data_IF_204902043714
#
_entry.id   IF_204902043714
#
_cell.length_a   1.000
_cell.length_b   1.000
_cell.length_c   1.000
_cell.angle_alpha   90.00
_cell.angle_beta   90.00
_cell.angle_gamma   90.00
#
_symmetry.space_group_name_H-M   'P 1'
#
loop_
_entity.id
_entity.type
_entity.pdbx_description
1 polymer ?
#
# COMPACT_ATOMS: atom_id res chain seq x y z
N UNK A 1 19.12 10.01 11.39
CA UNK A 1 19.13 9.40 10.76
C UNK A 1 18.19 9.24 9.92
N UNK A 2 17.82 8.29 8.86
CA UNK A 2 17.01 7.79 7.85
C UNK A 2 15.84 6.56 8.44
N UNK A 3 14.40 7.07 8.82
CA UNK A 3 13.87 5.50 9.55
C UNK A 3 12.63 5.81 8.49
N UNK A 4 12.33 4.09 7.53
CA UNK A 4 11.20 3.85 6.98
C UNK A 4 10.34 3.16 7.98
N UNK A 5 9.50 3.62 8.34
CA UNK A 5 8.02 3.06 9.08
C UNK A 5 7.10 2.74 8.23
N UNK A 6 7.20 1.15 8.48
CA UNK A 6 5.61 0.51 7.42
C UNK A 6 4.63 0.61 8.05
N UNK A 7 3.92 0.80 8.06
CA UNK A 7 2.33 0.78 8.87
C UNK A 7 1.86 -0.76 8.25
N UNK A 8 1.64 -1.11 8.85
CA UNK A 8 0.84 -2.72 8.89
C UNK A 8 -0.73 -2.63 8.65
N UNK A 9 -1.51 -3.53 8.31
CA UNK A 9 -2.83 -3.90 7.71
C UNK A 9 -3.50 -3.33 9.54
N UNK A 10 -2.75 -3.67 10.43
CA UNK A 10 -3.57 -4.05 12.10
C UNK A 10 -3.17 -2.09 12.76
N UNK A 11 -2.04 -1.27 12.23
CA UNK A 11 -2.37 -0.11 12.21
C UNK A 11 -3.30 1.05 11.93
N UNK A 12 -4.05 0.53 10.48
CA UNK A 12 -5.06 1.03 9.91
C UNK A 12 -6.46 0.74 10.33
N UNK A 13 -5.99 -1.07 10.22
CA UNK A 13 -7.98 -1.48 10.58
C UNK A 13 -7.43 -2.81 11.88
N UNK A 14 -7.63 -3.20 12.92
CA UNK A 14 -7.50 -4.05 13.45
C UNK A 14 -8.54 -5.28 13.03
N UNK A 15 -8.07 -6.62 13.69
CA UNK A 15 -8.50 -8.11 13.42
C UNK A 15 -9.99 -7.55 13.84
N UNK A 16 -11.69 -7.67 13.29
CA UNK A 16 -12.01 -7.98 14.23
C UNK A 16 -13.25 -6.08 13.92
N UNK A 17 -12.34 -4.92 13.65
CA UNK A 17 -13.20 -3.81 13.75
C UNK A 17 -13.67 -3.43 12.33
N UNK A 18 -14.50 -2.84 12.43
CA UNK A 18 -15.31 -2.54 11.32
C UNK A 18 -14.68 -1.47 10.34
N UNK A 19 -14.95 -1.94 8.80
CA UNK A 19 -14.51 -0.51 7.85
C UNK A 19 -14.78 0.54 7.60
N UNK A 20 -14.63 1.15 8.70
CA UNK A 20 -15.46 2.55 8.71
C UNK A 20 -13.91 3.53 8.30
N UNK A 21 -14.64 5.17 7.77
CA UNK A 21 -13.91 6.45 8.18
C UNK A 21 -13.29 6.23 9.48
N UNK A 22 -14.32 6.18 10.29
CA UNK A 22 -14.62 6.69 11.46
C UNK A 22 -12.94 5.51 12.40
N UNK A 23 -13.04 4.42 12.49
CA UNK A 23 -12.31 4.00 12.61
C UNK A 23 -11.27 3.69 12.19
N UNK A 24 -10.80 3.78 10.93
CA UNK A 24 -9.39 3.80 9.90
C UNK A 24 -8.75 5.19 10.98
N UNK A 25 -9.41 6.56 10.81
CA UNK A 25 -8.71 7.52 11.34
C UNK A 25 -8.51 7.54 12.57
N UNK A 26 -9.02 6.90 13.97
CA UNK A 26 -8.78 6.83 15.45
C UNK A 26 -7.24 6.13 14.96
N UNK A 27 -7.35 4.49 14.07
CA UNK A 27 -6.14 4.00 14.27
C UNK A 27 -5.17 4.58 13.60
N UNK A 28 -5.22 5.67 12.51
CA UNK A 28 -3.90 6.26 12.28
C UNK A 28 -3.67 7.59 12.95
N UNK A 29 -4.38 8.43 13.84
CA UNK A 29 -4.27 9.14 14.87
C UNK A 29 -3.10 8.61 16.21
N UNK A 30 -3.70 7.83 16.28
CA UNK A 30 -2.76 6.69 17.06
C UNK A 30 -1.70 6.24 16.57
N UNK A 31 -1.08 6.10 15.73
CA UNK A 31 0.22 6.05 15.02
C UNK A 31 0.63 7.09 14.28
N UNK A 32 0.07 8.04 14.17
CA UNK A 32 0.64 9.31 13.48
C UNK A 32 1.51 10.20 15.17
N UNK A 33 0.85 9.80 16.12
CA UNK A 33 1.26 10.14 17.41
C UNK A 33 2.40 9.71 17.84
N UNK A 34 2.80 7.83 17.44
CA UNK A 34 4.44 7.07 17.57
C UNK A 34 5.46 8.01 16.27
N UNK A 35 4.82 8.44 15.46
CA UNK A 35 5.54 8.67 14.11
C UNK A 35 5.90 10.09 14.60
N UNK A 36 5.37 10.81 15.05
CA UNK A 36 5.82 12.41 15.67
C UNK A 36 6.98 12.39 16.53
N UNK A 37 6.80 11.37 17.73
CA UNK A 37 8.02 11.14 18.58
C UNK A 37 9.49 11.09 17.78
N UNK A 38 8.96 10.32 16.91
CA UNK A 38 10.51 9.73 15.89
C UNK A 38 11.05 11.12 14.84
N UNK A 39 10.02 12.12 14.83
CA UNK A 39 10.42 13.17 14.09
C UNK A 39 10.80 13.99 15.16
N UNK A 40 10.63 14.04 16.02
CA UNK A 40 10.79 14.92 17.43
C UNK A 40 12.11 15.15 17.89
N UNK A 41 12.41 13.49 17.78
CA UNK A 41 13.82 13.13 18.07
C UNK A 41 15.12 13.55 17.05
N UNK A 42 14.52 14.33 15.76
CA UNK A 42 15.42 14.34 15.11
C UNK A 42 15.72 13.56 13.58
N UNK A 43 14.88 12.68 13.66
CA UNK A 43 15.14 11.33 12.31
C UNK A 43 14.51 12.09 11.26
N UNK A 44 14.95 11.59 10.07
CA UNK A 44 13.93 11.73 8.89
C UNK A 44 13.18 10.56 8.89
N UNK A 45 12.11 10.92 8.15
CA UNK A 45 10.82 9.86 7.84
C UNK A 45 10.39 9.94 6.56
N UNK A 46 10.36 8.57 6.21
CA UNK A 46 9.43 7.45 5.33
C UNK A 46 8.66 6.81 5.55
N UNK A 47 7.04 7.13 5.22
CA UNK A 47 6.55 6.58 6.18
C UNK A 47 5.90 5.75 4.77
N UNK A 48 5.27 4.19 5.34
CA UNK A 48 4.60 3.34 4.24
C UNK A 48 3.63 2.58 4.66
N UNK A 49 2.98 2.03 3.68
CA UNK A 49 1.04 1.57 4.56
C UNK A 49 0.68 0.44 3.65
N UNK A 50 0.08 -0.47 4.14
CA UNK A 50 -0.57 -1.43 3.47
C UNK A 50 -2.33 -0.88 2.96
N UNK A 51 -2.55 -1.43 2.00
CA UNK A 51 -4.11 -1.51 1.76
C UNK A 51 -5.07 -2.58 1.45
N UNK A 52 -4.18 -3.63 1.75
CA UNK A 52 -4.64 -5.20 1.47
C UNK A 52 -6.56 -4.72 1.53
N UNK A 53 -6.97 -4.38 2.68
CA UNK A 53 -8.18 -4.78 3.09
C UNK A 53 -9.17 -3.68 2.09
N UNK A 54 -8.80 -2.93 1.85
CA UNK A 54 -9.69 -1.31 1.43
C UNK A 54 -9.39 -2.00 -0.10
N UNK A 55 -8.25 -2.01 -0.80
CA UNK A 55 -7.94 -2.61 -2.08
C UNK A 55 -8.85 -3.61 -3.04
N UNK A 56 -9.11 -4.90 -1.48
CA UNK A 56 -10.00 -5.66 -1.92
C UNK A 56 -11.61 -5.50 -1.76
N UNK A 57 -11.66 -3.94 -0.83
CA UNK A 57 -13.44 -3.82 -0.97
C UNK A 57 -13.62 -3.02 -2.47
N UNK A 58 -12.57 -2.26 -2.88
CA UNK A 58 -12.86 -1.42 -4.09
C UNK A 58 -12.97 -2.42 -5.13
N UNK A 59 -12.45 -3.38 -5.11
CA UNK A 59 -12.30 -4.38 -6.23
C UNK A 59 -13.59 -5.38 -6.53
N UNK A 60 -14.65 -5.03 -5.41
CA UNK A 60 -15.83 -5.63 -5.04
C UNK A 60 -17.08 -4.78 -5.63
N UNK A 61 -16.28 -3.45 -5.92
CA UNK A 61 -17.64 -2.60 -5.90
C UNK A 61 -17.68 -2.50 -7.52
N UNK A 62 -16.33 -2.52 -8.16
CA UNK A 62 -16.27 -2.32 -9.74
C UNK A 62 -15.51 -3.42 -10.28
N UNK A 63 -16.03 -4.08 -11.32
CA UNK A 63 -15.44 -4.97 -12.05
C UNK A 63 -14.54 -3.73 -13.19
N UNK A 64 -15.10 -2.93 -13.37
CA UNK A 64 -14.27 -2.49 -14.65
C UNK A 64 -12.91 -1.69 -14.48
N UNK A 65 -12.23 -1.06 -12.77
CA UNK A 65 -11.06 -0.83 -12.48
C UNK A 65 -10.12 -2.15 -12.39
N UNK A 66 -8.95 -1.98 -12.87
CA UNK A 66 -7.49 -2.85 -12.95
C UNK A 66 -7.17 -2.25 -11.48
N UNK A 67 -6.17 -3.37 -10.81
CA UNK A 67 -5.60 -3.64 -9.65
C UNK A 67 -4.92 -2.31 -9.35
N UNK A 68 -4.01 -1.99 -10.18
CA UNK A 68 -2.71 -0.97 -10.06
C UNK A 68 -3.81 0.46 -10.35
N UNK A 69 -4.72 0.94 -11.15
CA UNK A 69 -5.79 2.13 -10.51
C UNK A 69 -6.42 1.88 -8.94
N UNK A 70 -7.05 0.82 -8.92
CA UNK A 70 -7.28 0.69 -7.49
C UNK A 70 -6.52 0.68 -6.26
N UNK A 71 -5.27 0.39 -6.89
CA UNK A 71 -3.81 0.81 -6.02
C UNK A 71 -3.71 2.01 -5.43
N UNK A 72 -3.59 2.82 -6.89
CA UNK A 72 -3.47 4.43 -6.93
C UNK A 72 -5.20 5.38 -5.79
N UNK A 73 -5.42 4.79 -5.95
CA UNK A 73 -6.86 5.40 -5.26
C UNK A 73 -6.76 4.71 -4.03
N UNK A 74 -6.46 3.56 -3.27
CA UNK A 74 -6.33 3.37 -1.81
C UNK A 74 -5.53 3.83 -1.53
N UNK A 75 -4.02 4.01 -2.16
CA UNK A 75 -2.57 5.09 -2.00
C UNK A 75 -3.49 6.65 -1.67
N UNK A 76 -3.95 6.97 -2.76
CA UNK A 76 -4.27 8.52 -2.16
C UNK A 76 -5.47 8.67 -0.78
N UNK A 77 -6.34 7.73 -0.93
CA UNK A 77 -6.88 7.81 0.45
C UNK A 77 -6.69 7.51 1.83
N UNK A 78 -5.32 6.47 1.88
CA UNK A 78 -5.08 6.28 2.98
C UNK A 78 -3.67 7.07 3.02
N UNK A 79 -2.66 7.61 2.12
CA UNK A 79 -1.89 8.80 2.44
C UNK A 79 -2.73 9.74 2.98
N UNK A 80 -3.76 9.96 2.67
CA UNK A 80 -4.14 11.79 2.99
C UNK A 80 -4.88 11.73 4.16
N UNK A 81 -4.97 10.53 4.57
CA UNK A 81 -5.56 10.57 6.45
C UNK A 81 -4.10 10.31 7.17
N UNK A 82 -3.12 9.47 6.35
CA UNK A 82 -2.07 9.60 7.49
C UNK A 82 -1.51 10.84 7.59
N UNK A 83 -1.20 11.93 6.20
CA UNK A 83 -1.15 12.90 6.60
C UNK A 83 -0.97 13.65 6.98
N UNK A 84 -2.88 14.07 6.91
CA UNK A 84 -3.34 14.73 7.99
C UNK A 84 -3.15 14.79 9.59
N UNK A 85 -3.19 13.01 9.65
CA UNK A 85 -2.74 12.88 11.45
C UNK A 85 -1.28 13.49 11.55
N UNK A 86 -0.47 13.12 10.73
CA UNK A 86 0.64 13.04 11.11
C UNK A 86 1.26 14.56 11.22
N UNK A 87 0.46 15.52 10.40
CA UNK A 87 0.09 17.33 10.30
C UNK A 87 0.05 17.89 11.95
N UNK A 88 -1.21 17.07 12.04
CA UNK A 88 -1.99 17.77 13.43
C UNK A 88 -0.65 17.10 14.32
N UNK A 89 -0.55 15.94 14.55
CA UNK A 89 0.41 15.57 15.54
C UNK A 89 1.81 16.49 15.86
N UNK A 90 2.33 16.75 14.54
CA UNK A 90 3.15 17.81 14.67
C UNK A 90 2.88 19.15 15.09
N UNK A 91 2.07 19.41 14.72
CA UNK A 91 1.56 21.00 14.83
C UNK A 91 1.73 21.82 13.90
N UNK A 92 1.66 20.84 12.15
CA UNK A 92 2.26 21.90 11.13
C UNK A 92 3.79 22.33 11.44
N UNK A 93 4.92 22.31 12.51
CA UNK A 93 6.22 22.36 12.09
C UNK A 93 7.01 21.98 11.08
N UNK A 94 6.63 20.82 10.35
CA UNK A 94 6.71 20.46 9.30
C UNK A 94 6.04 20.08 8.34
N UNK A 95 6.90 20.34 7.13
CA UNK A 95 5.81 19.80 6.09
C UNK A 95 5.71 17.97 5.89
N UNK A 96 4.79 17.66 5.56
CA UNK A 96 4.28 16.17 5.09
C UNK A 96 3.30 16.29 3.77
N UNK A 97 3.85 14.93 3.32
CA UNK A 97 3.14 15.24 1.47
C UNK A 97 3.33 13.44 1.51
N UNK A 98 2.12 13.54 0.50
CA UNK A 98 1.66 12.09 0.17
C UNK A 98 2.27 11.94 -1.02
N UNK A 99 2.90 11.15 -1.86
CA UNK A 99 3.33 10.65 -2.92
C UNK A 99 2.90 9.26 -3.97
N UNK A 100 1.90 9.54 -4.74
CA UNK A 100 1.17 8.17 -4.96
C UNK A 100 2.82 8.17 -6.01
N UNK A 101 3.19 6.56 -5.84
CA UNK A 101 5.04 6.06 -6.07
C UNK A 101 4.06 4.85 -6.55
N UNK A 102 5.11 5.02 -8.19
CA UNK A 102 5.00 3.67 -8.58
C UNK A 102 6.04 2.91 -8.19
N UNK A 103 6.05 1.47 -8.66
CA UNK A 103 6.88 0.57 -8.39
C UNK A 103 6.89 -0.34 -9.56
N UNK A 104 8.33 -0.51 -9.95
CA UNK A 104 9.03 -0.88 -11.21
C UNK A 104 8.82 -2.63 -10.56
N UNK A 105 8.39 -3.88 -11.24
CA UNK A 105 8.23 -4.86 -11.45
C UNK A 105 8.87 -5.42 -12.97
N UNK A 106 9.41 -6.90 -12.78
CA UNK A 106 9.67 -7.37 -13.93
C UNK A 106 8.44 -8.51 -14.65
N UNK A 107 7.94 -8.20 -15.62
CA UNK A 107 7.05 -8.39 -16.16
C UNK A 107 7.46 -10.52 -16.55
N UNK A 108 8.27 -10.83 -16.16
CA UNK A 108 8.72 -12.15 -16.27
C UNK A 108 8.34 -13.06 -14.75
N UNK A 109 8.29 -12.27 -13.86
CA UNK A 109 8.26 -12.48 -12.74
C UNK A 109 7.19 -13.66 -12.27
N UNK A 110 7.87 -14.71 -11.37
CA UNK A 110 7.17 -16.17 -11.40
C UNK A 110 5.91 -15.55 -11.05
N UNK A 111 5.39 -14.60 -9.67
CA UNK A 111 4.56 -14.69 -9.36
C UNK A 111 3.29 -13.87 -10.48
N UNK A 112 3.36 -14.04 -11.17
CA UNK A 112 2.14 -13.72 -12.34
C UNK A 112 1.97 -15.04 -12.70
N UNK A 113 1.86 -16.06 -12.70
CA UNK A 113 1.79 -17.27 -12.78
C UNK A 113 1.22 -18.15 -11.43
N UNK A 114 1.77 -17.58 -10.60
CA UNK A 114 1.55 -18.33 -8.95
C UNK A 114 1.29 -16.94 -8.28
N UNK A 115 -0.17 -16.34 -8.45
CA UNK A 115 -0.64 -15.61 -7.38
C UNK A 115 -0.53 -16.13 -5.82
N UNK A 116 -0.10 -15.09 -4.75
CA UNK A 116 -0.33 -15.75 -3.40
C UNK A 116 -0.58 -14.78 -2.40
N UNK A 117 -0.72 -13.49 -3.10
CA UNK A 117 -1.12 -12.42 -2.13
C UNK A 117 -2.87 -12.08 -1.80
N UNK A 118 -3.16 -12.57 -0.59
CA UNK A 118 -4.50 -12.16 -0.02
C UNK A 118 -4.71 -10.65 -0.27
N UNK A 119 -5.91 -10.84 -0.84
CA UNK A 119 -6.81 -9.22 -0.65
C UNK A 119 -8.08 -9.31 -0.62
N UNK A 120 -8.57 -8.49 -0.05
CA UNK A 120 -10.13 -8.21 0.19
C UNK A 120 -10.33 -8.87 1.60
N UNK A 121 -11.80 -9.43 1.46
CA UNK A 121 -12.38 -9.95 2.42
C UNK A 121 -12.31 -11.92 2.65
N UNK A 122 -12.72 -12.17 3.99
CA UNK A 122 -12.55 -13.40 4.17
C UNK A 122 -13.92 -14.10 4.16
N UNK A 123 -13.71 -15.23 3.20
CA UNK A 123 -15.12 -15.88 2.90
C UNK A 123 -15.39 -17.54 3.58
N UNK A 124 -16.54 -17.92 3.49
CA UNK A 124 -16.90 -18.99 3.75
C UNK A 124 -16.50 -19.92 2.18
N UNK A 125 -16.22 -21.38 1.69
CA UNK A 125 -15.37 -21.53 0.69
C UNK A 125 -16.64 -21.59 -0.92
N UNK A 126 -17.64 -21.73 -0.16
CA UNK A 126 -18.97 -21.62 -1.35
C UNK A 126 -19.35 -19.91 -1.55
N UNK A 127 -19.10 -19.12 -0.97
CA UNK A 127 -18.89 -17.33 -1.10
C UNK A 127 -17.93 -16.92 -1.75
N UNK A 128 -16.66 -17.34 -1.02
CA UNK A 128 -15.50 -17.26 -2.42
C UNK A 128 -15.71 -18.28 -3.58
N UNK A 129 -16.29 -18.91 -4.41
CA UNK A 129 -16.16 -19.62 -5.25
C UNK A 129 -17.37 -18.65 -6.04
N UNK A 130 -18.76 -18.53 -5.70
CA UNK A 130 -19.82 -17.91 -6.19
C UNK A 130 -19.21 -16.24 -6.40
N UNK A 131 -18.37 -15.87 -5.70
CA UNK A 131 -17.98 -14.33 -6.11
C UNK A 131 -16.66 -14.15 -7.16
N UNK A 132 -15.85 -15.39 -6.82
CA UNK A 132 -14.61 -15.41 -7.78
C UNK A 132 -14.89 -15.82 -9.18
N UNK A 133 -15.68 -17.11 -9.70
CA UNK A 133 -15.87 -17.50 -10.94
C UNK A 133 -16.23 -16.70 -11.80
N UNK A 134 -17.50 -15.71 -11.72
CA UNK A 134 -17.87 -15.01 -12.62
C UNK A 134 -16.85 -13.93 -13.19
N UNK A 135 -16.18 -13.39 -12.24
CA UNK A 135 -14.98 -12.36 -12.07
C UNK A 135 -13.67 -13.42 -12.87
N UNK A 136 -13.46 -14.12 -12.74
CA UNK A 136 -12.09 -15.43 -13.32
C UNK A 136 -11.49 -14.92 -11.90
N UNK A 137 -11.43 -14.62 -10.71
CA UNK A 137 -10.76 -14.25 -9.67
C UNK A 137 -10.02 -15.45 -9.00
N UNK A 138 -8.79 -15.95 -8.69
CA UNK A 138 -7.85 -16.96 -7.91
C UNK A 138 -8.38 -17.13 -6.66
N UNK A 139 -8.52 -18.29 -5.95
CA UNK A 139 -8.95 -17.76 -4.47
C UNK A 139 -8.14 -18.85 -3.82
N UNK A 140 -7.74 -18.84 -2.77
CA UNK A 140 -6.48 -19.81 -1.86
C UNK A 140 -7.72 -19.78 -0.13
N UNK A 141 -6.92 -20.81 0.28
CA UNK A 141 -7.46 -20.79 1.74
C UNK A 141 -6.11 -20.34 2.63
N UNK A 142 -7.21 -19.07 3.52
CA UNK A 142 -6.67 -18.29 4.82
C UNK A 142 -7.03 -18.88 5.90
N UNK A 143 -6.50 -19.46 6.68
CA UNK A 143 -6.84 -20.33 7.57
C UNK A 143 -7.98 -20.62 7.60
N UNK A 144 -9.05 -21.01 8.64
CA UNK A 144 -10.77 -21.11 8.06
C UNK A 144 -11.32 -20.56 6.94
N UNK A 145 -11.00 -20.05 6.24
CA UNK A 145 -11.64 -19.21 5.31
C UNK A 145 -11.03 -19.56 3.89
N UNK A 146 -11.63 -18.75 3.04
CA UNK A 146 -11.19 -18.15 1.81
C UNK A 146 -11.29 -17.10 1.10
N UNK A 147 -10.35 -16.74 0.54
CA UNK A 147 -10.19 -15.28 -0.20
C UNK A 147 -9.00 -14.68 -1.54
N UNK A 148 -8.85 -14.42 -2.29
CA UNK A 148 -8.97 -13.62 -3.56
C UNK A 148 -7.06 -13.70 -3.07
N UNK A 149 -6.45 -14.32 -4.31
CA UNK A 149 -5.44 -13.96 -4.18
C UNK A 149 -4.85 -13.54 -5.45
N UNK A 150 -4.06 -12.78 -5.37
CA UNK A 150 -3.33 -11.44 -6.37
C UNK A 150 -2.03 -11.81 -7.01
N UNK A 151 -1.17 -11.72 -7.84
CA UNK A 151 0.45 -11.46 -8.03
C UNK A 151 0.90 -10.75 -7.07
N UNK A 152 2.18 -10.83 -6.82
CA UNK A 152 3.03 -10.34 -5.70
C UNK A 152 4.29 -10.56 -6.37
N UNK A 153 4.51 -9.59 -7.33
CA UNK A 153 6.08 -9.76 -7.79
C UNK A 153 7.16 -8.77 -7.07
N UNK A 154 8.20 -8.96 -6.99
CA UNK A 154 9.93 -8.31 -6.83
C UNK A 154 9.48 -6.82 -6.63
N UNK A 155 9.66 -5.78 -6.09
CA UNK A 155 9.73 -4.17 -6.17
C UNK A 155 11.30 -4.22 -6.87
N UNK A 156 11.50 -3.94 -8.24
CA UNK A 156 13.02 -3.48 -8.73
C UNK A 156 13.49 -2.59 -8.45
N UNK A 157 12.69 -1.59 -8.62
CA UNK A 157 13.08 -0.25 -8.49
C UNK A 157 11.84 0.89 -8.19
N UNK A 158 11.86 2.18 -7.73
CA UNK A 158 10.71 3.05 -7.34
C UNK A 158 11.47 4.27 -8.52
N UNK A 159 10.97 4.46 -9.18
CA UNK A 159 11.03 5.83 -10.22
C UNK A 159 11.08 7.14 -9.40
N UNK A 160 10.55 7.41 -8.67
CA UNK A 160 10.21 8.74 -7.69
C UNK A 160 11.18 8.14 -6.44
N UNK A 161 12.27 7.63 -6.51
CA UNK A 161 13.35 7.52 -5.35
C UNK A 161 14.19 8.71 -5.10
N UNK A 162 14.37 9.85 -6.07
CA UNK A 162 15.21 11.13 -6.14
C UNK A 162 13.88 11.80 -5.96
N UNK A 163 12.90 12.22 -6.18
CA UNK A 163 12.03 13.23 -5.51
C UNK A 163 11.70 12.39 -4.10
N UNK A 164 12.13 11.64 -3.61
CA UNK A 164 11.76 11.35 -2.26
C UNK A 164 13.23 11.63 -1.78
N UNK A 165 14.09 11.40 -1.77
CA UNK A 165 15.25 11.64 -1.22
C UNK A 165 15.35 13.70 -1.17
N UNK A 166 15.24 14.40 -2.10
CA UNK A 166 15.08 15.80 -2.36
C UNK A 166 14.27 16.38 -1.36
N UNK A 167 12.86 15.27 -1.08
CA UNK A 167 11.78 16.27 -0.54
C UNK A 167 12.38 15.63 1.51
N UNK A 168 13.09 14.99 1.68
CA UNK A 168 13.40 14.23 2.87
C UNK A 168 14.86 15.21 3.06
N UNK A 169 16.08 15.64 2.03
CA UNK A 169 16.29 16.84 2.36
C UNK A 169 16.12 18.58 2.83
N UNK A 170 15.25 18.75 2.35
CA UNK A 170 14.53 19.27 2.71
C UNK A 170 13.41 19.55 4.03
N UNK A 171 13.71 18.42 4.77
CA UNK A 171 13.34 18.05 5.74
C UNK A 171 11.69 17.55 6.04
N UNK A 172 11.37 17.06 4.85
CA UNK A 172 9.77 16.79 4.84
C UNK A 172 9.34 15.36 5.19
N UNK A 173 7.96 15.57 5.84
CA UNK A 173 8.06 13.15 5.78
C UNK A 173 7.28 12.91 4.68
N UNK A 174 8.15 11.75 3.96
CA UNK A 174 7.43 11.78 2.71
C UNK A 174 6.46 10.09 3.19
N UNK A 175 5.17 10.04 3.01
CA UNK A 175 4.56 9.20 2.84
C UNK A 175 4.06 8.82 1.21
N UNK A 176 5.06 7.43 0.95
CA UNK A 176 4.75 6.96 -0.09
C UNK A 176 4.56 5.75 0.32
N UNK A 177 4.50 4.91 -1.54
CA UNK A 177 4.74 3.17 -1.21
C UNK A 177 3.61 2.76 -1.34
N UNK A 178 2.40 3.39 -0.33
CA UNK A 178 0.96 2.78 0.02
C UNK A 178 0.42 1.18 -0.89
N UNK A 179 0.41 0.06 -0.20
CA UNK A 179 0.32 -0.82 -1.09
C UNK A 179 0.88 -1.52 -1.16
N UNK A 180 2.39 -1.17 -1.03
CA UNK A 180 3.85 -1.75 -1.61
C UNK A 180 4.07 -0.70 -3.22
N UNK A 181 3.66 0.05 -3.19
CA UNK A 181 2.96 0.79 -4.38
C UNK A 181 2.57 0.74 -5.83
N UNK A 182 2.15 1.45 -6.51
CA UNK A 182 1.47 1.31 -7.87
C UNK A 182 2.43 0.35 -8.66
N UNK A 183 1.96 -1.39 -9.04
CA UNK A 183 3.01 -1.55 -9.61
C UNK A 183 3.02 -1.42 -10.91
N UNK A 184 4.08 -1.29 -12.06
CA UNK A 184 4.35 -1.06 -13.22
C UNK A 184 5.67 -2.06 -13.98
N UNK A 185 5.29 -2.31 -15.22
CA UNK A 185 6.22 -2.89 -15.78
C UNK A 185 6.55 -1.92 -16.74
N UNK A 186 7.92 -1.64 -17.34
CA UNK A 186 9.00 -0.98 -18.14
C UNK A 186 8.70 -1.55 -20.30
N UNK A 187 8.28 -1.42 -20.55
CA UNK A 187 7.81 -1.64 -21.81
C UNK A 187 9.20 -1.64 -23.10
N UNK A 188 9.74 -2.50 -24.13
CA UNK A 188 10.79 -2.45 -24.64
C UNK A 188 10.94 -0.84 -25.64
N UNK A 189 10.03 0.35 -25.54
CA UNK A 189 9.87 1.47 -25.72
C UNK A 189 10.24 2.30 -24.79
N UNK A 190 10.40 2.18 -23.46
CA UNK A 190 10.71 2.30 -22.23
C UNK A 190 9.34 3.05 -21.37
N UNK A 191 8.37 2.90 -22.04
CA UNK A 191 6.95 3.35 -21.60
C UNK A 191 6.39 2.46 -19.97
N UNK A 192 6.24 3.09 -19.07
CA UNK A 192 5.69 2.60 -17.82
C UNK A 192 4.01 1.76 -18.28
N UNK A 193 3.44 0.40 -17.84
CA UNK A 193 2.24 -0.09 -18.03
C UNK A 193 1.62 -0.16 -16.85
N UNK A 194 0.84 -0.03 -16.28
CA UNK A 194 0.20 -0.62 -14.91
C UNK A 194 0.01 -1.77 -15.26
N UNK A 195 0.17 -2.85 -14.17
CA UNK A 195 -0.35 -4.32 -14.30
C UNK A 195 -1.07 -4.92 -13.13
N UNK A 196 -1.93 -5.56 -13.34
CA UNK A 196 -2.68 -6.66 -12.49
C UNK A 196 -1.85 -7.42 -11.33
N UNK A 197 -1.21 -6.87 -10.28
CA UNK A 197 -0.33 -7.24 -8.73
C UNK A 197 -0.81 -6.30 -8.22
N UNK A 198 -0.29 -6.78 -6.73
CA UNK A 198 -0.23 -5.83 -5.38
C UNK A 198 1.12 -6.53 -4.95
N UNK A 199 1.91 -5.76 -4.98
CA UNK A 199 3.57 -5.38 -4.25
C UNK A 199 3.45 -5.99 -3.13
N UNK A 200 4.16 -6.28 -2.25
CA UNK A 200 4.49 -6.48 -0.89
C UNK A 200 4.81 -5.01 -0.34
N UNK A 201 4.35 -4.46 0.59
CA UNK A 201 4.27 -3.51 1.52
C UNK A 201 5.95 -3.52 2.09
N UNK A 202 6.24 -4.96 2.60
CA UNK A 202 7.74 -4.80 3.73
C UNK A 202 8.83 -5.41 2.37
N UNK A 203 8.66 -5.46 1.53
CA UNK A 203 9.90 -5.64 0.00
C UNK A 203 10.08 -4.26 -0.36
N UNK A 204 8.86 -3.75 -0.62
CA UNK A 204 9.14 -2.05 -1.05
C UNK A 204 9.35 -1.21 -0.05
N UNK A 205 9.41 -1.56 0.88
CA UNK A 205 9.56 -0.68 2.43
C UNK A 205 11.18 -0.84 2.31
N UNK A 206 11.74 -2.26 2.10
CA UNK A 206 13.33 -2.35 2.19
C UNK A 206 13.81 -1.94 1.28
N UNK A 207 13.09 -1.64 0.20
CA UNK A 207 13.83 -1.04 -1.60
C UNK A 207 13.82 0.42 -0.98
N UNK A 208 13.16 1.12 -0.55
CA UNK A 208 12.78 2.49 -0.26
C UNK A 208 14.67 2.99 1.13
N UNK A 209 14.23 1.58 2.00
CA UNK A 209 15.60 1.95 2.68
C UNK A 209 17.00 1.79 2.57
N UNK A 210 16.88 1.35 1.29
CA UNK A 210 18.35 1.78 0.53
C UNK A 210 18.58 3.13 -0.51
N UNK A 211 17.62 4.26 -0.33
CA UNK A 211 17.82 5.40 -0.60
C UNK A 211 19.19 6.00 -0.16
#
# INVERSE_FOLDING_TARGET
>A
MLVVAALGGNALLRRGESMTADVQRRNVDAAASALAKIIRAGHQLVVTHGNGPQIGLLSMQSDAWPLDLLGAETDGMIGYMIEQAVENALGHDRPVVTLLTQVIVDAGDPAFRNPTKFVGPVWLRAEAEATAGPRGWQIAQDGDGWRRVVPSPLPVAIPDSKVISLLLGQGAVVICGGGGGIPVVRGDDGALHGVEAVVDKDRASALLATL
#
